data_IF_063131015430
#
_entry.id   IF_063131015430
#
_cell.length_a   1.000
_cell.length_b   1.000
_cell.length_c   1.000
_cell.angle_alpha   90.00
_cell.angle_beta   90.00
_cell.angle_gamma   90.00
#
_symmetry.space_group_name_H-M   'P 1'
#
loop_
_entity.id
_entity.type
_entity.pdbx_description
1 polymer ?
#
# COMPACT_ATOMS: atom_id res chain seq x y z
N UNK A 1 -28.04 1.88 32.39
CA UNK A 1 -26.67 0.92 32.19
C UNK A 1 -26.84 -0.45 30.75
N UNK A 2 -27.07 0.72 29.92
CA UNK A 2 -27.08 -0.52 28.68
C UNK A 2 -26.32 -0.98 27.80
N UNK A 3 -25.72 -2.18 27.97
CA UNK A 3 -24.99 -2.75 26.75
C UNK A 3 -25.39 -3.05 25.34
N UNK A 4 -24.63 -2.02 24.20
CA UNK A 4 -25.29 -2.57 22.94
C UNK A 4 -24.11 -3.14 22.38
N UNK A 5 -24.69 -4.58 22.33
CA UNK A 5 -23.31 -5.57 21.41
C UNK A 5 -23.46 -5.08 19.85
N UNK A 6 -21.84 -4.77 19.43
CA UNK A 6 -21.96 -4.55 18.00
C UNK A 6 -21.12 -5.63 17.53
N UNK A 7 -22.07 -6.69 16.92
CA UNK A 7 -21.90 -7.90 15.98
C UNK A 7 -21.27 -7.06 14.97
N UNK A 8 -19.77 -6.89 14.28
CA UNK A 8 -19.95 -6.24 13.33
C UNK A 8 -19.51 -7.87 12.69
N UNK A 9 -20.24 -8.14 12.21
CA UNK A 9 -19.67 -9.65 11.38
C UNK A 9 -18.15 -9.66 10.31
N UNK A 10 -17.32 -10.34 11.23
CA UNK A 10 -16.09 -10.99 10.13
C UNK A 10 -17.04 -12.57 9.95
N UNK A 11 -17.43 -12.05 8.92
CA UNK A 11 -18.10 -13.11 7.23
C UNK A 11 -16.62 -13.81 7.06
N UNK A 12 -16.57 -15.64 8.11
CA UNK A 12 -16.71 -16.61 7.82
C UNK A 12 -15.56 -16.47 6.02
N UNK A 13 -14.12 -17.48 5.59
CA UNK A 13 -14.23 -18.22 4.87
C UNK A 13 -14.06 -17.91 3.80
N UNK A 14 -13.77 -17.89 2.88
CA UNK A 14 -13.18 -18.16 1.22
C UNK A 14 -12.61 -19.30 1.11
N UNK A 15 -13.21 -20.75 0.80
CA UNK A 15 -12.36 -21.84 1.09
C UNK A 15 -11.21 -22.03 -0.41
N UNK A 16 -9.93 -22.05 -0.53
CA UNK A 16 -9.26 -23.03 -1.67
C UNK A 16 -9.47 -22.78 -2.67
N UNK A 17 -8.14 -22.48 -3.65
CA UNK A 17 -7.77 -22.51 -4.88
C UNK A 17 -6.71 -22.35 -4.48
N UNK A 18 -5.58 -23.61 -3.85
CA UNK A 18 -4.20 -23.10 -3.41
C UNK A 18 -3.33 -23.45 -4.73
N UNK A 19 -3.92 -23.58 -5.79
CA UNK A 19 -3.04 -24.33 -7.33
C UNK A 19 -3.24 -23.19 -8.58
N UNK A 20 -4.03 -22.69 -8.39
CA UNK A 20 -4.13 -21.19 -9.85
C UNK A 20 -3.26 -20.34 -9.25
N UNK A 21 -3.39 -19.53 -7.75
CA UNK A 21 -2.41 -18.59 -7.34
C UNK A 21 -1.13 -18.64 -7.96
N UNK A 22 -0.14 -19.79 -8.53
CA UNK A 22 1.16 -20.09 -8.11
C UNK A 22 2.09 -19.41 -9.04
N UNK A 23 0.94 -19.37 -10.64
CA UNK A 23 2.33 -19.17 -11.71
C UNK A 23 1.77 -17.46 -11.81
N UNK A 24 0.67 -16.99 -11.29
CA UNK A 24 1.03 -15.17 -11.81
C UNK A 24 1.48 -14.58 -10.54
N UNK A 25 1.63 -15.56 -9.55
CA UNK A 25 3.31 -15.05 -8.55
C UNK A 25 4.78 -15.09 -8.87
N UNK A 26 4.82 -15.56 -9.17
CA UNK A 26 6.36 -15.25 -9.65
C UNK A 26 6.61 -14.03 -10.34
N UNK A 27 6.52 -13.48 -11.36
CA UNK A 27 6.76 -12.33 -11.56
C UNK A 27 6.51 -10.81 -10.48
N UNK A 28 5.49 -11.49 -9.75
CA UNK A 28 5.13 -10.14 -8.96
C UNK A 28 6.20 -10.69 -7.57
N UNK A 29 6.37 -11.24 -7.42
CA UNK A 29 7.74 -11.60 -6.25
C UNK A 29 9.02 -11.27 -6.78
N UNK A 30 8.86 -11.72 -7.89
CA UNK A 30 10.54 -10.91 -8.38
C UNK A 30 10.43 -9.25 -8.68
N UNK A 31 9.12 -8.52 -8.78
CA UNK A 31 9.11 -7.40 -8.79
C UNK A 31 9.29 -6.70 -7.56
N UNK A 32 8.26 -7.60 -6.80
CA UNK A 32 8.49 -7.03 -5.35
C UNK A 32 9.97 -7.50 -4.18
N UNK A 33 10.51 -8.21 -4.84
CA UNK A 33 12.01 -8.69 -3.92
C UNK A 33 12.96 -7.02 -5.01
N UNK A 34 13.01 -6.93 -6.06
CA UNK A 34 13.24 -6.03 -6.38
C UNK A 34 13.46 -4.88 -6.54
N UNK A 35 12.17 -4.23 -6.10
CA UNK A 35 11.88 -2.68 -5.53
C UNK A 35 12.38 -2.94 -3.88
N UNK A 36 12.15 -3.85 -2.91
CA UNK A 36 12.60 -4.08 -2.24
C UNK A 36 14.47 -3.81 -1.82
N UNK A 37 15.14 -4.61 -3.02
CA UNK A 37 16.47 -4.53 -3.37
C UNK A 37 16.99 -3.06 -3.18
N UNK A 38 16.05 -2.36 -4.52
CA UNK A 38 16.48 -1.47 -4.81
C UNK A 38 16.76 -0.09 -3.41
N UNK A 39 15.12 0.00 -2.83
CA UNK A 39 14.99 0.83 -1.68
C UNK A 39 16.20 0.08 -0.69
N UNK A 40 17.05 -0.69 -0.28
CA UNK A 40 17.46 -0.84 0.62
C UNK A 40 18.88 -0.22 0.33
N UNK A 41 19.20 -0.92 -1.23
CA UNK A 41 20.84 -0.04 -1.40
C UNK A 41 20.48 1.34 -2.04
N UNK A 42 19.59 1.82 -2.66
CA UNK A 42 19.76 3.26 -3.86
C UNK A 42 18.84 3.69 -3.14
N UNK A 43 17.73 3.84 -2.36
CA UNK A 43 17.11 4.99 -1.85
C UNK A 43 18.05 5.56 -0.67
N UNK A 44 18.98 5.19 -0.29
CA UNK A 44 19.66 5.81 1.12
C UNK A 44 20.90 6.98 0.47
N UNK A 45 20.93 6.37 -0.79
CA UNK A 45 21.98 7.12 -1.60
C UNK A 45 21.26 8.51 -2.49
N UNK A 46 20.21 8.30 -3.21
CA UNK A 46 19.28 8.99 -4.01
C UNK A 46 18.56 10.19 -3.22
N UNK A 47 17.50 10.52 -1.76
CA UNK A 47 17.24 10.83 -0.70
C UNK A 47 15.75 11.62 -1.57
N UNK A 48 15.31 12.33 -0.73
CA UNK A 48 13.80 12.78 -1.40
C UNK A 48 13.72 13.61 -2.40
N UNK A 49 13.87 12.28 -3.91
CA UNK A 49 13.62 13.19 -4.74
C UNK A 49 11.94 12.83 -5.69
N UNK A 50 11.20 12.10 -5.02
CA UNK A 50 9.97 12.02 -5.12
C UNK A 50 9.21 13.04 -5.41
N UNK A 51 8.10 13.59 -5.94
CA UNK A 51 7.59 14.73 -5.80
C UNK A 51 5.80 14.14 -5.19
N UNK A 52 6.06 13.09 -5.09
CA UNK A 52 4.75 13.07 -4.37
C UNK A 52 5.02 11.74 -2.83
N UNK A 53 4.37 12.13 -2.41
CA UNK A 53 4.31 11.28 -0.92
C UNK A 53 2.86 9.96 -1.09
N UNK A 54 3.09 8.67 -0.79
CA UNK A 54 4.79 8.16 -1.01
C UNK A 54 5.28 7.94 -1.65
N UNK A 55 6.56 8.43 -1.75
CA UNK A 55 7.73 7.94 -2.84
C UNK A 55 7.72 6.97 -3.86
N UNK A 56 7.77 7.45 -4.97
CA UNK A 56 7.57 6.44 -6.37
C UNK A 56 8.21 4.80 -6.25
N UNK A 57 9.26 5.00 -5.49
CA UNK A 57 9.37 3.03 -5.24
C UNK A 57 8.53 2.72 -4.37
N UNK A 58 8.19 3.18 -3.20
CA UNK A 58 6.85 2.82 -2.41
C UNK A 58 5.98 2.77 -2.61
N UNK A 59 5.57 3.67 -3.44
CA UNK A 59 4.05 3.66 -4.62
C UNK A 59 3.94 2.32 -5.28
N UNK A 60 5.21 2.13 -6.04
CA UNK A 60 5.74 0.67 -6.63
C UNK A 60 5.59 -0.35 -6.18
N UNK A 61 6.07 -0.65 -4.71
CA UNK A 61 6.02 -1.76 -3.79
C UNK A 61 4.85 -1.91 -3.77
N UNK A 62 3.99 -1.42 -3.11
CA UNK A 62 2.75 -1.15 -2.48
C UNK A 62 1.56 -1.84 -3.67
N UNK A 63 1.81 -1.24 -4.55
CA UNK A 63 0.52 -1.34 -5.75
C UNK A 63 1.13 -2.53 -6.68
N UNK A 64 2.30 -3.12 -6.79
CA UNK A 64 2.81 -4.47 -7.30
C UNK A 64 2.60 -5.72 -6.14
N UNK A 65 1.92 -5.32 -4.54
CA UNK A 65 1.99 -6.12 -3.53
C UNK A 65 0.39 -6.39 -3.43
N UNK A 66 -0.23 -5.30 -3.43
CA UNK A 66 -1.41 -5.34 -3.60
C UNK A 66 -2.32 -6.11 -4.47
N UNK A 67 -2.02 -5.08 -6.55
CA UNK A 67 -2.77 -5.41 -7.71
C UNK A 67 -2.15 -6.49 -8.27
N UNK A 68 -0.61 -7.05 -7.75
CA UNK A 68 -0.19 -7.72 -9.04
C UNK A 68 0.79 -7.03 -10.06
N UNK A 69 2.20 -8.22 -10.92
CA UNK A 69 2.66 -7.58 -11.32
C UNK A 69 2.19 -6.39 -12.38
N UNK A 70 1.34 -6.96 -13.41
CA UNK A 70 0.25 -6.05 -14.51
C UNK A 70 0.11 -4.97 -14.08
N UNK A 71 -1.33 -5.05 -12.93
CA UNK A 71 -1.87 -3.82 -12.57
C UNK A 71 -1.46 -2.63 -11.58
N UNK A 72 -0.32 -3.27 -10.98
CA UNK A 72 0.83 -3.09 -10.19
C UNK A 72 1.83 -2.36 -10.69
N UNK A 73 2.33 -3.00 -11.99
CA UNK A 73 3.57 -1.97 -13.03
C UNK A 73 3.17 -1.21 -13.74
N UNK A 74 1.44 -0.97 -14.31
CA UNK A 74 1.13 -0.19 -14.81
C UNK A 74 0.33 1.03 -13.60
N UNK A 75 -0.09 1.02 -12.61
CA UNK A 75 -0.48 2.13 -11.99
C UNK A 75 1.33 3.04 -11.01
N UNK A 76 2.50 1.90 -11.00
CA UNK A 76 3.81 2.47 -10.50
C UNK A 76 4.32 3.51 -11.99
N UNK A 77 4.36 2.89 -13.35
CA UNK A 77 4.50 3.35 -14.47
C UNK A 77 4.00 4.94 -14.91
N UNK A 78 2.51 5.18 -14.80
CA UNK A 78 1.79 5.87 -14.73
C UNK A 78 1.78 7.65 -13.35
N UNK A 79 2.33 7.05 -12.41
CA UNK A 79 2.99 7.32 -11.16
C UNK A 79 4.07 8.53 -11.49
N UNK A 80 5.14 7.76 -12.42
CA UNK A 80 6.57 7.74 -12.37
C UNK A 80 6.65 8.87 -13.45
N UNK A 81 5.89 8.13 -14.41
CA UNK A 81 5.46 9.77 -15.77
C UNK A 81 5.21 11.02 -14.86
N UNK A 82 4.30 10.85 -13.86
CA UNK A 82 4.13 11.96 -13.57
C UNK A 82 4.74 12.81 -12.15
N UNK A 83 5.65 11.97 -11.90
CA UNK A 83 6.86 12.70 -11.20
C UNK A 83 7.72 13.37 -11.25
N UNK A 84 7.99 14.64 -11.94
CA UNK A 84 8.92 15.48 -13.16
C UNK A 84 8.94 16.90 -12.25
N UNK A 85 10.62 17.43 -12.27
CA UNK A 85 10.34 18.77 -11.38
C UNK A 85 9.28 19.66 -11.67
N UNK A 86 8.41 20.06 -12.87
CA UNK A 86 7.28 20.58 -13.10
C UNK A 86 6.03 20.46 -12.48
N UNK A 87 6.10 19.25 -11.88
CA UNK A 87 4.94 18.98 -11.39
C UNK A 87 4.79 19.34 -9.91
N UNK A 88 3.18 19.97 -9.23
CA UNK A 88 3.55 20.69 -7.88
C UNK A 88 3.70 19.69 -6.98
N UNK A 89 3.51 18.60 -6.96
CA UNK A 89 2.95 17.04 -6.13
C UNK A 89 2.52 17.39 -5.04
N UNK A 90 2.24 16.38 -4.18
CA UNK A 90 1.46 15.66 -3.47
C UNK A 90 0.94 14.78 -2.57
N UNK A 91 0.43 14.87 -1.77
CA UNK A 91 -0.14 13.01 -1.60
C UNK A 91 -1.05 12.38 -2.52
N UNK A 92 -0.65 11.13 -2.57
CA UNK A 92 -1.24 9.99 -3.67
C UNK A 92 -0.95 9.28 -3.33
N UNK A 93 -2.12 8.62 -2.27
CA UNK A 93 -1.75 7.05 -2.43
C UNK A 93 -2.15 6.03 -3.43
N UNK A 94 -1.95 4.83 -3.04
CA UNK A 94 -2.62 3.22 -4.09
C UNK A 94 -3.98 3.36 -4.51
N UNK A 95 -4.66 3.45 -5.17
CA UNK A 95 -6.13 3.63 -4.43
C UNK A 95 -6.89 2.60 -4.13
N UNK A 96 -7.17 2.95 -3.25
CA UNK A 96 -8.29 1.90 -2.22
C UNK A 96 -9.07 0.98 -3.68
N UNK A 97 -9.68 0.01 -3.27
CA UNK A 97 -10.46 -0.86 -4.06
C UNK A 97 -10.83 -2.23 -2.97
N UNK A 98 -12.32 -2.83 -3.86
CA UNK A 98 -12.48 -3.97 -3.30
C UNK A 98 -11.11 -4.97 -2.92
N UNK A 99 -10.62 -5.03 -3.79
CA UNK A 99 -9.30 -5.55 -3.89
C UNK A 99 -8.17 -5.62 -3.17
N UNK A 100 -8.30 -4.36 -2.82
CA UNK A 100 -7.21 -3.84 -2.10
C UNK A 100 -7.71 -3.72 -0.41
N UNK A 101 -8.85 -4.02 0.26
CA UNK A 101 -9.48 -4.24 1.53
C UNK A 101 -9.15 -5.77 1.67
N UNK A 102 -9.53 -6.57 0.40
CA UNK A 102 -10.03 -8.11 0.46
C UNK A 102 -8.13 -8.38 0.77
N UNK A 103 -7.42 -7.85 -0.36
CA UNK A 103 -6.20 -7.81 -0.13
C UNK A 103 -5.50 -8.17 1.32
N UNK A 104 -5.53 -7.08 2.16
CA UNK A 104 -5.06 -6.63 4.03
C UNK A 104 -5.77 -7.47 5.07
N UNK A 105 -7.24 -7.77 4.45
CA UNK A 105 -7.95 -8.87 5.16
C UNK A 105 -7.35 -10.05 5.26
N UNK A 106 -6.94 -10.44 4.32
CA UNK A 106 -6.26 -12.03 3.47
C UNK A 106 -5.06 -11.91 4.22
N UNK A 107 -3.96 -11.38 4.07
CA UNK A 107 -2.92 -10.98 4.20
C UNK A 107 -2.33 -10.10 5.32
N UNK A 108 -2.58 -10.15 6.83
CA UNK A 108 -2.63 -9.25 7.47
C UNK A 108 -0.75 -9.23 8.03
N UNK A 109 -0.15 -10.79 8.33
CA UNK A 109 0.90 -10.91 8.56
C UNK A 109 1.83 -10.57 7.10
N UNK A 110 1.46 -10.49 6.30
CA UNK A 110 2.03 -10.14 5.28
C UNK A 110 2.30 -8.94 4.54
N UNK A 111 1.89 -7.73 5.16
CA UNK A 111 2.28 -6.12 5.15
C UNK A 111 3.64 -5.28 5.37
N UNK A 112 4.01 -5.22 3.94
CA UNK A 112 5.40 -4.81 4.69
C UNK A 112 5.46 -3.45 4.98
N UNK A 113 6.68 -3.46 5.89
CA UNK A 113 6.57 -2.44 6.78
C UNK A 113 6.34 -1.27 6.15
N UNK A 114 7.16 -1.16 5.00
CA UNK A 114 6.52 0.12 3.99
C UNK A 114 5.38 1.08 3.97
N UNK A 115 4.42 -0.25 3.73
CA UNK A 115 3.20 0.15 3.70
C UNK A 115 2.37 0.74 4.69
N UNK A 116 2.90 0.21 5.94
CA UNK A 116 2.37 0.77 7.10
C UNK A 116 2.70 1.78 7.49
N UNK A 117 4.06 1.91 7.30
CA UNK A 117 4.40 3.63 7.46
C UNK A 117 4.14 4.69 6.62
N UNK A 118 3.54 3.81 5.24
CA UNK A 118 2.64 4.88 4.36
C UNK A 118 1.51 5.61 4.97
N UNK A 119 1.06 4.64 5.38
CA UNK A 119 -0.42 4.60 5.96
C UNK A 119 -0.38 4.23 7.58
N UNK A 120 0.03 5.38 8.12
CA UNK A 120 -0.05 5.17 9.89
C UNK A 120 -1.35 5.42 10.19
N UNK A 121 -1.40 4.02 11.40
CA UNK A 121 -3.11 3.81 11.93
C UNK A 121 -2.95 5.22 12.77
N UNK A 122 -3.67 6.23 12.57
CA UNK A 122 -3.75 7.32 13.80
C UNK A 122 -4.99 6.57 14.71
N UNK A 123 -4.38 6.70 15.91
CA UNK A 123 -5.19 6.21 17.48
C UNK A 123 -6.62 7.39 17.27
N UNK A 124 -7.34 6.58 17.85
CA UNK A 124 -8.67 7.55 18.36
C UNK A 124 -8.90 8.45 19.24
N UNK A 125 -7.83 9.09 19.94
CA UNK A 125 -7.35 9.53 20.54
C UNK A 125 -7.38 11.12 20.30
N UNK A 126 -7.62 12.14 21.43
CA UNK A 126 -7.71 13.35 21.42
C UNK A 126 -6.74 13.93 20.46
N UNK A 127 -5.31 13.61 20.79
CA UNK A 127 -4.59 14.42 19.42
C UNK A 127 -4.60 13.89 18.10
N UNK A 128 -4.55 12.38 17.72
CA UNK A 128 -5.26 11.74 16.51
C UNK A 128 -6.96 12.57 15.95
N UNK A 129 -7.36 12.94 16.91
CA UNK A 129 -8.39 14.33 16.35
C UNK A 129 -8.44 15.16 15.96
N UNK A 130 -7.32 16.32 16.70
CA UNK A 130 -6.78 17.22 17.04
C UNK A 130 -6.04 17.78 15.07
N UNK A 131 -5.19 16.07 15.21
CA UNK A 131 -3.88 16.36 13.92
C UNK A 131 -5.24 16.44 13.00
N UNK A 132 -5.82 15.39 12.82
CA UNK A 132 -7.21 15.38 11.59
C UNK A 132 -7.93 16.63 11.03
N UNK A 133 -8.00 17.53 12.40
CA UNK A 133 -8.89 19.04 12.38
C UNK A 133 -8.15 19.79 11.80
N UNK A 134 -6.36 19.89 11.83
CA UNK A 134 -5.73 20.62 11.16
C UNK A 134 -5.16 20.00 9.50
N UNK A 135 -5.44 19.28 9.49
CA UNK A 135 -5.12 19.13 7.89
C UNK A 135 -6.04 19.27 6.55
N UNK A 136 -6.81 20.20 6.95
CA UNK A 136 -7.88 21.04 5.99
C UNK A 136 -7.57 23.03 5.87
#
# INVERSE_FOLDING_TARGET
MSRVSSTAHYRQASSSTVTAKRIHTIPQSVLVGALTVYRKTVSPLYGQVCRFFPSCSAYALEAVTVYGATKGSWLAARRLCRCHPWNPGGVDHVPASPSYDRWLQENPARIPRIMELNHPVIPADDEGREAARGAN
#
